data_IF_667361373966
#
_entry.id   IF_667361373966
#
_cell.length_a   1.000
_cell.length_b   1.000
_cell.length_c   1.000
_cell.angle_alpha   90.00
_cell.angle_beta   90.00
_cell.angle_gamma   90.00
#
_symmetry.space_group_name_H-M   'P 1'
#
loop_
_entity.id
_entity.type
_entity.pdbx_description
1 polymer ?
#
# COMPACT_ATOMS: atom_id res chain seq x y z
N UNK A 1 10.44 -15.83 27.50
CA UNK A 1 10.62 -16.18 26.17
C UNK A 1 9.94 -16.77 25.24
N UNK A 2 8.73 -16.73 25.49
CA UNK A 2 7.55 -17.31 25.14
C UNK A 2 6.70 -16.28 23.84
N UNK A 3 7.34 -16.14 22.71
CA UNK A 3 6.39 -15.51 21.66
C UNK A 3 7.25 -15.61 20.29
N UNK A 4 8.06 -16.52 20.40
CA UNK A 4 8.40 -17.07 18.71
C UNK A 4 7.05 -18.24 18.11
N UNK A 5 5.70 -17.02 18.43
CA UNK A 5 4.91 -17.80 17.42
C UNK A 5 5.12 -17.21 15.58
N UNK A 6 5.38 -18.30 15.11
CA UNK A 6 5.81 -18.97 14.08
C UNK A 6 4.72 -18.57 12.79
N UNK A 7 4.59 -17.17 12.90
CA UNK A 7 3.12 -16.40 11.91
C UNK A 7 3.70 -16.80 10.11
N UNK A 8 3.12 -17.88 9.33
CA UNK A 8 3.36 -17.97 8.36
C UNK A 8 2.75 -16.97 7.39
N UNK A 9 1.49 -16.32 8.27
CA UNK A 9 0.77 -15.46 7.52
C UNK A 9 0.69 -14.22 7.94
N UNK A 10 1.08 -13.43 6.56
CA UNK A 10 1.04 -11.90 6.97
C UNK A 10 -0.36 -11.39 6.21
N UNK A 11 -0.95 -10.48 6.90
CA UNK A 11 -2.35 -9.56 6.62
C UNK A 11 -2.08 -8.49 6.36
N UNK A 12 -1.84 -8.48 4.62
CA UNK A 12 -1.81 -6.98 4.17
C UNK A 12 -2.81 -6.90 3.58
N UNK A 13 -3.28 -5.53 3.99
CA UNK A 13 -4.36 -4.85 3.00
C UNK A 13 -3.52 -4.07 2.20
N UNK A 14 -4.84 -3.56 1.22
CA UNK A 14 -4.84 -2.82 -0.03
C UNK A 14 -5.47 -1.81 0.04
N UNK A 15 -5.18 -0.69 -0.27
CA UNK A 15 -6.43 0.53 -0.25
C UNK A 15 -5.96 1.28 -1.65
N UNK A 16 -7.05 1.73 -2.06
CA UNK A 16 -6.97 2.62 -3.33
C UNK A 16 -8.16 2.71 -4.02
N UNK A 17 -8.79 4.04 -4.94
CA UNK A 17 -9.12 4.15 -5.92
C UNK A 17 -9.00 3.65 -7.44
N UNK A 18 -8.28 2.34 -7.64
CA UNK A 18 -8.10 2.44 -8.93
C UNK A 18 -9.44 1.83 -9.84
N UNK A 19 -9.91 2.58 -9.78
CA UNK A 19 -11.26 2.00 -10.50
C UNK A 19 -11.90 1.12 -10.78
N UNK A 20 -11.40 -0.05 -9.66
CA UNK A 20 -11.63 -1.97 -10.30
C UNK A 20 -12.95 -2.17 -9.24
N UNK A 21 -13.82 -1.19 -9.02
CA UNK A 21 -14.88 -1.43 -7.85
C UNK A 21 -14.93 -1.37 -6.79
N UNK A 22 -13.38 -1.60 -6.07
CA UNK A 22 -12.87 -1.74 -4.86
C UNK A 22 -13.83 -1.05 -3.65
N UNK A 23 -13.82 0.54 -4.23
CA UNK A 23 -14.66 1.59 -3.01
C UNK A 23 -16.04 1.23 -2.14
N UNK A 24 -16.93 0.50 -3.28
CA UNK A 24 -18.12 0.21 -2.76
C UNK A 24 -18.00 -0.96 -1.61
N UNK A 25 -17.01 -1.58 -1.48
CA UNK A 25 -16.57 -2.81 -0.24
C UNK A 25 -16.48 -2.03 0.23
N UNK A 26 -15.50 -1.95 0.68
CA UNK A 26 -14.59 -0.63 1.74
C UNK A 26 -15.69 -0.20 3.03
N UNK A 27 -16.05 0.69 2.49
CA UNK A 27 -17.31 1.76 2.82
C UNK A 27 -17.66 0.86 4.10
N UNK A 28 -18.49 -0.44 4.26
CA UNK A 28 -19.31 -0.81 4.75
C UNK A 28 -18.31 -2.08 5.50
N UNK A 29 -17.03 -2.14 5.95
CA UNK A 29 -15.92 -2.83 6.27
C UNK A 29 -16.11 -2.15 7.62
N UNK A 30 -16.41 -2.55 9.08
CA UNK A 30 -15.35 -1.57 10.15
C UNK A 30 -14.39 -1.81 10.35
N UNK A 31 -13.86 -1.07 11.01
CA UNK A 31 -12.84 -0.80 11.98
C UNK A 31 -11.85 -2.53 12.15
N UNK A 32 -12.52 -3.60 12.33
CA UNK A 32 -12.16 -4.57 12.64
C UNK A 32 -11.29 -5.54 11.40
N UNK A 33 -11.95 -4.86 10.49
CA UNK A 33 -10.81 -5.55 9.14
C UNK A 33 -9.15 -5.10 8.99
N UNK A 34 -9.41 -3.62 9.36
CA UNK A 34 -7.82 -2.97 9.26
C UNK A 34 -7.13 -3.64 10.72
N UNK A 35 -7.73 -3.62 11.29
CA UNK A 35 -6.74 -4.31 13.09
C UNK A 35 -6.09 -5.68 12.99
N UNK A 36 -5.12 -5.65 13.11
CA UNK A 36 -4.07 -6.69 13.33
C UNK A 36 -3.34 -6.78 11.57
N UNK A 37 -3.90 -6.09 10.64
CA UNK A 37 -2.72 -5.97 9.23
C UNK A 37 -1.10 -5.89 9.73
N UNK A 38 -0.63 -6.31 9.30
CA UNK A 38 0.78 -6.43 9.54
C UNK A 38 1.59 -5.69 8.55
N UNK A 39 0.70 -5.54 7.29
CA UNK A 39 0.89 -4.26 6.05
C UNK A 39 -0.01 -2.82 5.57
N UNK A 40 0.46 -2.45 5.09
CA UNK A 40 -1.17 -1.73 4.41
C UNK A 40 -0.59 -0.87 2.79
N UNK A 41 -1.17 -1.67 1.74
CA UNK A 41 -0.31 -1.14 -0.06
C UNK A 41 -1.67 0.17 -0.33
N UNK A 42 -0.79 1.21 -0.39
CA UNK A 42 -1.78 2.02 -1.18
C UNK A 42 -1.58 1.95 -2.58
N UNK A 43 -2.60 1.78 -3.38
CA UNK A 43 -2.64 2.02 -4.81
C UNK A 43 -3.34 3.00 -5.30
N UNK A 44 -2.81 2.84 -6.64
CA UNK A 44 -3.34 4.29 -7.45
C UNK A 44 -3.22 3.86 -8.61
N UNK A 45 -4.15 4.89 -9.84
CA UNK A 45 -3.86 4.56 -11.12
C UNK A 45 -2.72 5.78 -11.41
N UNK A 46 -1.66 5.66 -12.34
CA UNK A 46 -0.91 6.28 -12.72
C UNK A 46 -1.50 7.46 -13.85
N UNK A 47 -2.73 7.12 -14.42
CA UNK A 47 -3.58 7.90 -15.69
C UNK A 47 -4.73 8.75 -15.11
N UNK A 48 -5.08 8.98 -13.30
CA UNK A 48 -5.89 9.11 -12.58
C UNK A 48 -5.53 9.89 -11.75
N UNK A 49 -5.40 11.42 -11.62
CA UNK A 49 -4.39 12.26 -10.72
C UNK A 49 -5.35 11.97 -9.39
N UNK A 50 -6.98 12.43 -9.48
CA UNK A 50 -7.69 12.08 -8.48
C UNK A 50 -7.14 10.93 -7.60
N UNK A 51 -7.27 9.99 -8.38
CA UNK A 51 -6.89 8.17 -7.46
C UNK A 51 -5.65 9.01 -6.73
N UNK A 52 -4.51 9.53 -7.38
CA UNK A 52 -3.64 9.76 -6.18
C UNK A 52 -3.73 10.55 -5.02
N UNK A 53 -4.55 11.73 -5.72
CA UNK A 53 -5.24 12.21 -4.19
C UNK A 53 -5.85 12.11 -2.98
N UNK A 54 -6.49 10.35 -3.26
CA UNK A 54 -7.03 9.99 -2.23
C UNK A 54 -6.16 9.26 -1.53
N UNK A 55 -5.22 8.89 -1.56
CA UNK A 55 -4.04 8.39 -0.96
C UNK A 55 -3.96 8.75 0.22
N UNK A 56 -3.76 10.17 0.59
CA UNK A 56 -4.00 11.04 2.49
C UNK A 56 -5.10 11.08 2.72
N UNK A 57 -6.34 10.57 1.86
CA UNK A 57 -7.30 9.87 2.60
C UNK A 57 -7.25 8.62 3.04
N UNK A 58 -6.95 7.89 2.53
CA UNK A 58 -6.91 6.03 2.57
C UNK A 58 -5.85 5.91 3.84
N UNK A 59 -4.02 6.50 3.58
CA UNK A 59 -3.30 7.07 4.48
C UNK A 59 -3.82 6.85 6.00
N UNK A 60 -4.25 8.11 6.30
CA UNK A 60 -4.95 8.48 7.38
C UNK A 60 -5.93 7.77 7.60
N UNK A 61 -6.91 7.30 7.09
CA UNK A 61 -7.95 6.71 7.43
C UNK A 61 -7.89 5.31 8.03
N UNK A 62 -6.82 4.70 7.22
CA UNK A 62 -6.00 3.28 7.63
C UNK A 62 -5.14 3.76 9.51
N UNK A 63 -4.69 4.58 9.53
CA UNK A 63 -4.34 4.27 10.28
C UNK A 63 -4.71 4.89 11.67
N UNK A 64 -5.92 5.46 11.35
CA UNK A 64 -7.31 5.66 12.50
C UNK A 64 -7.94 4.22 12.95
N UNK A 65 -8.16 3.46 12.21
CA UNK A 65 -9.13 2.15 11.74
C UNK A 65 -8.13 1.32 12.90
N UNK A 66 -6.95 1.13 11.93
CA UNK A 66 -6.15 -0.15 12.40
C UNK A 66 -5.29 -0.17 13.71
N UNK A 67 -5.46 1.42 14.17
CA UNK A 67 -4.80 1.64 15.52
C UNK A 67 -3.76 1.33 15.88
N UNK A 68 -2.66 0.90 15.06
CA UNK A 68 -1.27 0.14 15.01
C UNK A 68 -0.36 1.00 16.72
N UNK A 69 0.33 -0.29 17.15
CA UNK A 69 1.11 0.54 18.54
C UNK A 69 1.89 1.85 18.23
N UNK A 70 2.74 1.69 16.75
CA UNK A 70 3.68 2.45 16.33
C UNK A 70 3.12 3.20 14.99
N UNK A 71 2.21 3.74 14.77
CA UNK A 71 1.77 4.72 13.32
C UNK A 71 2.92 4.89 12.78
N UNK A 72 4.11 5.70 13.16
CA UNK A 72 4.89 6.21 11.91
C UNK A 72 5.96 5.23 12.08
N UNK A 73 6.06 4.09 12.35
CA UNK A 73 6.98 3.39 11.54
C UNK A 73 6.68 2.03 11.18
N UNK A 74 4.65 1.89 10.79
CA UNK A 74 3.99 0.99 10.59
C UNK A 74 4.29 0.90 8.76
N UNK A 75 4.17 -0.15 8.44
CA UNK A 75 4.84 -0.71 6.87
C UNK A 75 3.71 -0.31 6.20
N UNK A 76 4.07 0.61 5.50
CA UNK A 76 3.19 1.00 3.94
C UNK A 76 4.27 0.95 3.12
N UNK A 77 3.43 0.50 1.47
CA UNK A 77 3.98 0.38 0.50
C UNK A 77 2.96 0.83 -0.23
N UNK A 78 3.75 2.27 -1.74
CA UNK A 78 2.96 2.30 -2.68
C UNK A 78 2.92 1.91 -3.80
N UNK A 79 1.73 1.51 -4.86
CA UNK A 79 1.52 0.92 -5.70
C UNK A 79 1.44 2.09 -6.78
N UNK A 80 2.38 2.63 -7.65
CA UNK A 80 1.22 3.08 -9.00
C UNK A 80 1.37 1.95 -10.20
N UNK A 81 -0.51 2.14 -10.39
CA UNK A 81 -0.74 0.58 -11.52
C UNK A 81 -1.63 1.09 -12.58
N UNK A 82 -1.29 0.06 -13.59
CA UNK A 82 -2.41 0.95 -14.95
C UNK A 82 -0.85 1.27 -15.75
N UNK A 83 -0.17 0.83 -15.83
CA UNK A 83 0.93 1.59 -16.45
C UNK A 83 0.96 1.23 -17.79
N UNK A 84 0.44 0.09 -17.99
CA UNK A 84 0.11 -0.17 -19.83
C UNK A 84 -1.36 0.78 -20.72
N UNK A 85 -1.58 1.65 -20.31
CA UNK A 85 -2.90 2.43 -20.66
C UNK A 85 -2.31 3.47 -21.70
N UNK A 86 -2.86 2.97 -22.60
CA UNK A 86 -2.58 3.94 -23.65
C UNK A 86 -0.34 3.62 -24.47
N UNK A 87 -0.60 2.80 -23.91
CA UNK A 87 0.97 1.91 -24.28
C UNK A 87 1.67 2.98 -22.70
N UNK A 88 1.37 3.66 -22.01
CA UNK A 88 1.87 4.71 -20.98
C UNK A 88 2.24 5.71 -21.25
N UNK A 89 1.27 6.21 -22.69
CA UNK A 89 1.47 7.81 -22.82
C UNK A 89 0.08 8.70 -22.11
N UNK A 90 -1.01 7.90 -21.60
CA UNK A 90 -1.71 8.67 -20.86
C UNK A 90 -1.33 8.62 -19.38
N UNK A 91 -0.42 8.60 -18.86
CA UNK A 91 -0.07 9.42 -17.71
C UNK A 91 -0.27 10.55 -17.34
N UNK A 92 -0.89 10.98 -15.83
CA UNK A 92 -1.15 12.08 -15.62
C UNK A 92 -0.59 12.35 -14.16
N UNK A 93 -0.15 11.62 -13.21
CA UNK A 93 0.85 11.58 -12.38
C UNK A 93 2.29 11.35 -12.60
N UNK A 94 3.00 11.98 -12.33
CA UNK A 94 4.83 11.91 -13.05
C UNK A 94 5.26 11.55 -11.58
N UNK A 95 6.14 10.13 -11.95
CA UNK A 95 6.77 9.57 -10.87
C UNK A 95 7.33 10.43 -9.45
N UNK A 96 8.08 11.54 -10.16
CA UNK A 96 8.54 12.56 -9.44
C UNK A 96 7.62 12.74 -8.00
N UNK A 97 6.09 13.09 -8.68
CA UNK A 97 5.29 13.23 -7.45
C UNK A 97 5.13 12.08 -6.62
N UNK A 98 5.24 10.88 -7.14
CA UNK A 98 5.19 9.99 -6.13
C UNK A 98 6.20 9.63 -5.13
N UNK A 99 7.56 9.53 -5.52
CA UNK A 99 8.60 9.80 -5.12
C UNK A 99 8.52 10.65 -3.76
N UNK A 100 8.14 12.12 -4.48
CA UNK A 100 8.08 13.18 -3.07
C UNK A 100 7.33 12.55 -2.49
N UNK A 101 6.14 12.17 -2.27
CA UNK A 101 5.23 11.85 -1.37
C UNK A 101 5.55 10.69 -0.44
N UNK A 102 6.19 9.41 -1.03
CA UNK A 102 6.60 8.33 -0.35
C UNK A 102 7.72 9.08 0.40
N UNK A 103 8.48 10.26 0.30
CA UNK A 103 9.98 10.84 0.93
C UNK A 103 8.66 11.68 1.95
N UNK A 104 7.79 12.17 2.17
CA UNK A 104 7.10 12.84 3.22
C UNK A 104 6.72 11.71 4.01
N UNK A 105 6.62 10.97 3.66
CA UNK A 105 5.76 9.69 4.72
C UNK A 105 6.60 8.61 4.97
N UNK A 106 7.80 8.92 5.52
CA UNK A 106 8.83 8.12 6.10
C UNK A 106 9.51 7.16 5.23
N UNK A 107 9.68 7.81 3.99
CA UNK A 107 10.29 6.41 2.66
C UNK A 107 9.71 5.73 2.56
N UNK A 108 8.27 5.46 2.27
CA UNK A 108 7.75 4.44 1.74
C UNK A 108 8.39 3.90 0.54
N UNK A 109 8.66 2.22 0.17
CA UNK A 109 8.83 2.07 -1.06
C UNK A 109 7.54 1.62 -1.82
N UNK A 110 8.55 2.36 -3.43
CA UNK A 110 7.34 3.07 -4.73
C UNK A 110 7.82 2.15 -5.66
N UNK A 111 6.71 1.20 -6.22
CA UNK A 111 6.50 0.46 -7.27
C UNK A 111 5.42 0.90 -8.26
N UNK A 112 5.80 0.73 -9.60
CA UNK A 112 4.81 0.86 -10.86
C UNK A 112 4.34 -0.37 -11.56
N UNK A 113 3.32 -0.84 -11.80
CA UNK A 113 2.47 -1.60 -11.93
C UNK A 113 2.05 -1.83 -13.18
N UNK A 114 1.90 -2.64 -13.97
CA UNK A 114 0.71 -2.86 -15.01
C UNK A 114 0.08 -4.38 -13.92
N UNK A 115 -0.71 -4.60 -13.60
CA UNK A 115 -1.29 -5.72 -13.41
C UNK A 115 -1.98 -6.67 -14.59
N UNK A 116 -2.58 -6.02 -15.58
CA UNK A 116 -2.73 -6.22 -16.98
C UNK A 116 -2.02 -6.86 -17.42
N UNK A 117 -1.01 -5.98 -17.87
CA UNK A 117 0.68 -7.19 -19.10
C UNK A 117 1.29 -7.99 -17.38
N UNK A 118 1.11 -8.03 -16.61
CA UNK A 118 1.72 -8.38 -15.41
C UNK A 118 3.08 -7.91 -15.36
N UNK A 119 3.31 -6.90 -15.44
CA UNK A 119 4.20 -6.21 -15.17
C UNK A 119 4.72 -6.02 -13.65
N UNK A 120 6.12 -5.84 -13.18
CA UNK A 120 6.44 -5.61 -11.72
C UNK A 120 5.80 -5.94 -10.90
N UNK A 121 4.77 -6.83 -10.90
CA UNK A 121 3.85 -7.41 -10.01
C UNK A 121 4.46 -8.03 -8.82
N UNK A 122 5.21 -9.05 -9.50
CA UNK A 122 6.07 -9.68 -8.30
C UNK A 122 7.11 -9.00 -7.59
N UNK A 123 7.95 -8.24 -8.06
CA UNK A 123 8.92 -7.67 -7.36
C UNK A 123 8.09 -6.71 -6.45
N UNK A 124 6.98 -5.98 -6.48
CA UNK A 124 5.81 -5.40 -5.97
C UNK A 124 5.69 -6.25 -4.70
N UNK A 125 5.20 -7.31 -4.81
CA UNK A 125 4.63 -7.88 -3.73
C UNK A 125 5.66 -8.39 -3.29
N UNK A 126 6.35 -8.93 -3.27
CA UNK A 126 7.96 -9.45 -3.09
C UNK A 126 8.51 -8.35 -2.57
N UNK A 127 8.73 -6.85 -2.26
CA UNK A 127 8.80 -5.91 -1.58
C UNK A 127 8.00 -5.74 -0.67
N UNK A 128 6.57 -5.97 -0.29
CA UNK A 128 5.84 -5.63 0.84
C UNK A 128 6.06 -6.71 1.44
N UNK A 129 6.26 -8.04 1.06
CA UNK A 129 6.63 -9.22 1.92
C UNK A 129 7.96 -8.82 3.06
N UNK A 130 8.87 -8.59 2.34
CA UNK A 130 10.33 -7.84 2.39
C UNK A 130 10.06 -6.57 3.44
N UNK A 131 9.58 -5.70 3.28
CA UNK A 131 9.13 -4.85 3.81
C UNK A 131 8.48 -5.12 5.49
N UNK A 132 7.36 -5.83 5.38
CA UNK A 132 6.59 -6.33 6.48
C UNK A 132 7.84 -7.07 7.47
N UNK A 133 7.94 -8.31 7.20
CA UNK A 133 9.21 -9.12 7.60
C UNK A 133 10.38 -7.90 8.53
N UNK A 134 10.89 -7.03 8.02
CA UNK A 134 11.37 -6.20 8.43
C UNK A 134 11.59 -5.13 9.57
N UNK A 135 10.13 -5.18 9.48
CA UNK A 135 9.19 -3.97 10.46
C UNK A 135 9.29 -5.22 11.97
N UNK A 136 8.55 -6.34 11.31
CA UNK A 136 8.34 -7.20 12.64
C UNK A 136 9.88 -7.70 13.35
N UNK A 137 10.70 -7.90 12.66
CA UNK A 137 12.11 -8.20 13.41
C UNK A 137 12.43 -6.87 13.93
N UNK A 138 12.53 -5.94 13.53
CA UNK A 138 13.13 -4.00 14.68
C UNK A 138 11.73 -4.31 15.76
N UNK A 139 10.82 -4.88 16.26
CA UNK A 139 9.69 -4.71 16.78
C UNK A 139 9.56 -5.88 18.11
N UNK A 140 10.79 -6.78 17.34
CA UNK A 140 11.29 -7.73 18.18
C UNK A 140 12.29 -7.91 18.70
N UNK A 141 13.36 -6.88 18.56
CA UNK A 141 14.47 -6.41 19.14
C UNK A 141 14.44 -5.60 20.06
#
# INVERSE_FOLDING_TARGET
MESLKNRTLLKVIFLGDSGVGKTSLMNHLGAAFYRGADCCVLVYDVNDLKSFETLNTWHSEFLKQANPMEPETFPFVLIGNKTDVDGGNNRVVADKRAIEWCGAKGNIPYYETSAKEDVNVDEAFWGVAQKTLSSELKQNM
#
